data_IF_247136591709
#
_entry.id   IF_247136591709
#
_cell.length_a   1.000
_cell.length_b   1.000
_cell.length_c   1.000
_cell.angle_alpha   90.00
_cell.angle_beta   90.00
_cell.angle_gamma   90.00
#
_symmetry.space_group_name_H-M   'P 1'
#
loop_
_entity.id
_entity.type
_entity.pdbx_description
1 polymer ?
#
# COMPACT_ATOMS: atom_id res chain seq x y z
N UNK A 1 9.92 -34.84 29.84
CA UNK A 1 9.68 -33.46 29.50
C UNK A 1 10.52 -32.35 29.09
N UNK A 2 10.99 -31.74 27.86
CA UNK A 2 11.62 -31.07 28.32
C UNK A 2 11.74 -30.73 26.09
N UNK A 3 10.86 -30.55 25.57
CA UNK A 3 10.80 -30.29 24.20
C UNK A 3 9.50 -29.32 24.09
N UNK A 4 9.14 -28.78 24.72
CA UNK A 4 8.11 -27.63 24.23
C UNK A 4 8.56 -26.46 24.84
N UNK A 5 9.64 -26.03 24.60
CA UNK A 5 10.22 -24.42 24.67
C UNK A 5 11.04 -24.08 23.31
N UNK A 6 11.00 -24.86 22.34
CA UNK A 6 11.80 -24.26 21.18
C UNK A 6 10.82 -23.56 20.47
N UNK A 7 9.90 -23.71 20.34
CA UNK A 7 8.53 -23.20 19.41
C UNK A 7 8.73 -21.73 19.15
N UNK A 8 8.81 -21.31 20.07
CA UNK A 8 8.47 -19.42 20.07
C UNK A 8 9.84 -18.87 19.58
N UNK A 9 10.80 -19.49 18.94
CA UNK A 9 12.00 -18.72 18.90
C UNK A 9 11.95 -18.65 17.31
N UNK A 10 10.41 -19.10 16.51
CA UNK A 10 10.73 -19.17 15.01
C UNK A 10 9.46 -18.42 14.15
N UNK A 11 9.17 -17.12 14.71
CA UNK A 11 8.07 -16.16 14.31
C UNK A 11 8.73 -14.77 14.54
N UNK A 12 9.32 -14.61 13.46
CA UNK A 12 9.16 -12.39 14.48
C UNK A 12 8.03 -12.35 14.34
N UNK A 13 7.34 -12.03 15.02
CA UNK A 13 6.18 -10.86 15.33
C UNK A 13 6.48 -9.99 14.26
N UNK A 14 5.34 -9.66 13.39
CA UNK A 14 5.21 -8.60 12.33
C UNK A 14 4.81 -7.34 13.28
N UNK A 15 5.42 -6.54 13.92
CA UNK A 15 5.89 -5.81 14.22
C UNK A 15 5.82 -4.24 13.09
N UNK A 16 5.30 -4.62 11.93
CA UNK A 16 5.23 -3.29 11.47
C UNK A 16 3.39 -2.74 11.51
N UNK A 17 3.63 -1.88 12.10
CA UNK A 17 2.08 -0.87 12.49
C UNK A 17 2.33 -0.48 11.03
N UNK A 18 0.86 -1.19 10.99
CA UNK A 18 0.30 -1.52 9.21
C UNK A 18 -0.80 0.21 9.43
N UNK A 19 -0.21 1.25 8.62
CA UNK A 19 -0.66 2.71 8.72
C UNK A 19 -2.24 2.03 7.91
N UNK A 20 -3.36 2.32 7.70
CA UNK A 20 -4.60 1.94 7.08
C UNK A 20 -4.07 3.27 5.82
N UNK A 21 -4.22 2.55 4.45
CA UNK A 21 -3.80 3.71 3.71
C UNK A 21 -5.40 4.17 3.21
N UNK A 22 -6.77 3.81 3.44
CA UNK A 22 -7.66 4.63 3.43
C UNK A 22 -8.26 5.77 4.57
N UNK A 23 -7.46 6.13 5.16
CA UNK A 23 -7.88 7.23 6.45
C UNK A 23 -6.82 7.94 5.96
N UNK A 24 -7.18 9.01 5.86
CA UNK A 24 -6.42 9.99 5.08
C UNK A 24 -5.66 10.47 6.56
N UNK A 25 -4.12 11.15 6.07
CA UNK A 25 -3.72 11.09 7.36
C UNK A 25 -4.41 12.72 7.95
N UNK A 26 -4.39 13.19 9.11
CA UNK A 26 -4.68 14.28 9.39
C UNK A 26 -3.90 15.11 9.99
N UNK A 27 -3.37 16.12 9.82
CA UNK A 27 -2.34 16.93 9.87
C UNK A 27 -3.08 17.73 11.38
N UNK A 28 -3.91 17.82 11.94
CA UNK A 28 -4.57 18.44 12.99
C UNK A 28 -5.64 19.29 12.43
N UNK A 29 -6.79 19.68 13.13
CA UNK A 29 -7.80 20.60 12.78
C UNK A 29 -8.81 19.58 11.31
N UNK A 30 -8.69 20.33 10.58
CA UNK A 30 -9.66 19.78 9.49
C UNK A 30 -8.60 19.64 7.82
N UNK A 31 -7.50 19.63 8.60
CA UNK A 31 -6.54 19.46 7.33
C UNK A 31 -6.21 18.21 7.12
N UNK A 32 -6.49 17.29 5.74
CA UNK A 32 -6.34 15.87 5.78
C UNK A 32 -5.50 15.31 4.26
N UNK A 33 -4.63 15.06 4.37
CA UNK A 33 -3.62 14.74 3.18
C UNK A 33 -3.64 13.14 2.90
N UNK A 34 -3.51 12.37 1.70
CA UNK A 34 -3.81 10.99 1.67
C UNK A 34 -2.52 10.26 2.26
N UNK A 35 -2.28 9.02 2.75
CA UNK A 35 -1.65 8.71 3.54
C UNK A 35 0.05 7.96 2.57
N UNK A 36 -0.24 7.93 1.35
CA UNK A 36 0.54 7.81 0.45
C UNK A 36 1.72 9.06 0.41
N UNK A 37 1.44 10.14 0.70
CA UNK A 37 2.21 11.62 0.76
C UNK A 37 3.15 11.26 2.16
N UNK A 38 2.66 10.63 3.46
CA UNK A 38 3.37 10.79 4.64
C UNK A 38 4.65 10.22 4.66
N UNK A 39 5.83 10.43 5.21
CA UNK A 39 7.12 10.44 4.90
C UNK A 39 7.77 10.15 3.62
N UNK A 40 7.56 11.29 3.00
CA UNK A 40 7.86 11.28 1.00
C UNK A 40 8.76 12.42 1.04
N UNK A 41 9.41 13.24 2.10
CA UNK A 41 10.36 13.77 2.20
C UNK A 41 9.91 15.00 1.84
N UNK A 42 8.57 15.97 2.14
CA UNK A 42 8.01 17.07 2.34
C UNK A 42 7.09 17.22 2.66
N UNK A 43 7.19 18.39 3.24
CA UNK A 43 6.41 18.50 4.35
C UNK A 43 5.11 18.99 3.86
N UNK A 44 3.49 18.62 4.31
CA UNK A 44 2.77 19.16 3.49
C UNK A 44 1.41 19.31 5.05
N UNK A 45 1.85 19.23 6.04
CA UNK A 45 0.93 19.53 6.74
C UNK A 45 1.46 21.52 7.17
N UNK A 46 0.30 22.15 7.52
CA UNK A 46 0.88 23.40 7.73
C UNK A 46 1.40 23.88 8.64
N UNK A 47 2.69 24.73 8.45
CA UNK A 47 3.36 24.94 10.31
C UNK A 47 2.03 26.52 11.14
N UNK A 48 1.23 26.18 12.07
CA UNK A 48 1.10 27.26 12.78
C UNK A 48 -0.22 27.60 12.17
N UNK A 49 -1.72 26.48 13.39
CA UNK A 49 -2.86 27.21 14.23
C UNK A 49 -1.93 27.09 15.47
N UNK A 50 -2.76 27.54 16.44
CA UNK A 50 -2.87 27.58 18.15
C UNK A 50 -3.16 26.09 18.82
N UNK A 51 -3.05 25.13 18.26
CA UNK A 51 -3.80 24.08 18.86
C UNK A 51 -3.01 23.05 19.18
N UNK A 52 -2.60 22.64 20.55
CA UNK A 52 -1.15 21.74 21.14
C UNK A 52 -0.76 20.20 20.51
N UNK A 53 -1.80 19.46 19.43
CA UNK A 53 -1.80 18.06 18.90
C UNK A 53 -1.35 18.71 17.15
N UNK A 54 -0.45 19.13 16.32
CA UNK A 54 -0.36 19.21 14.97
C UNK A 54 0.49 18.12 14.92
N UNK A 55 -0.09 16.79 14.13
CA UNK A 55 0.50 15.60 13.65
C UNK A 55 1.62 16.31 12.18
N UNK A 56 2.81 15.97 12.07
CA UNK A 56 3.34 15.98 11.18
C UNK A 56 3.77 14.95 10.49
N UNK A 57 3.75 15.08 9.25
CA UNK A 57 3.78 13.69 8.16
C UNK A 57 4.95 13.68 7.75
N UNK A 58 5.84 14.39 8.03
CA UNK A 58 7.14 13.86 8.52
C UNK A 58 7.88 13.97 9.76
N UNK A 59 7.53 12.82 10.75
CA UNK A 59 7.69 13.03 11.43
C UNK A 59 9.23 12.10 12.15
N UNK A 60 10.15 12.81 12.21
CA UNK A 60 11.52 11.70 12.52
C UNK A 60 11.37 10.85 13.22
N UNK A 61 10.58 10.24 14.17
CA UNK A 61 10.40 9.10 14.65
C UNK A 61 9.29 8.22 14.23
N UNK A 62 8.81 8.24 13.02
CA UNK A 62 8.05 7.39 12.08
C UNK A 62 8.60 7.36 10.54
N UNK A 63 9.06 8.52 10.18
CA UNK A 63 9.97 8.46 8.91
C UNK A 63 11.22 8.52 8.90
N UNK A 64 12.12 8.21 7.66
CA UNK A 64 13.39 7.80 7.98
C UNK A 64 14.23 9.45 7.19
N UNK A 65 14.98 9.78 7.61
CA UNK A 65 15.70 11.30 7.48
C UNK A 65 15.39 11.27 5.79
N UNK A 66 15.52 12.53 5.38
CA UNK A 66 15.26 12.70 3.96
C UNK A 66 16.62 11.77 3.01
N UNK A 67 17.65 12.08 3.50
CA UNK A 67 18.75 11.62 3.25
C UNK A 67 18.95 10.64 3.23
N UNK A 68 18.21 9.82 3.97
CA UNK A 68 18.34 7.66 3.50
C UNK A 68 17.27 7.53 2.34
N UNK A 69 16.30 8.32 2.08
CA UNK A 69 15.68 7.76 0.99
C UNK A 69 16.33 8.13 0.15
N UNK A 70 15.77 6.85 -0.37
CA UNK A 70 16.16 6.18 -2.36
C UNK A 70 16.55 7.77 -3.20
N UNK A 71 17.34 8.06 -4.16
CA UNK A 71 17.41 8.77 -4.74
C UNK A 71 16.15 8.94 -5.75
N UNK A 72 16.39 7.42 -6.54
CA UNK A 72 15.64 7.63 -7.11
C UNK A 72 13.80 6.80 -6.55
N UNK A 73 12.66 7.59 -7.63
CA UNK A 73 11.49 7.16 -7.33
C UNK A 73 11.29 5.48 -6.86
N UNK A 74 10.52 5.22 -6.01
CA UNK A 74 10.03 3.71 -6.10
C UNK A 74 8.80 3.81 -7.30
N UNK A 75 8.98 2.93 -8.27
CA UNK A 75 8.24 2.47 -8.92
C UNK A 75 7.36 0.85 -9.13
N UNK A 76 6.01 1.50 -9.17
CA UNK A 76 5.19 0.24 -9.44
C UNK A 76 5.02 -0.18 -11.14
N UNK A 77 4.91 -1.40 -11.38
CA UNK A 77 4.88 -2.01 -12.85
C UNK A 77 3.22 -3.00 -12.37
N UNK A 78 2.31 -2.98 -13.24
CA UNK A 78 1.19 -4.11 -13.17
C UNK A 78 1.36 -4.46 -14.92
N UNK A 79 0.79 -5.75 -14.16
CA UNK A 79 0.90 -6.98 -15.75
C UNK A 79 -0.48 -7.89 -15.08
N UNK A 80 -1.48 -7.74 -16.29
CA UNK A 80 -2.50 -8.41 -15.97
C UNK A 80 -2.61 -9.93 -16.52
N UNK A 81 -2.43 -11.12 -15.74
CA UNK A 81 -1.90 -12.55 -15.93
C UNK A 81 -3.80 -12.79 -16.19
N UNK A 82 -4.84 -12.94 -15.78
CA UNK A 82 -5.72 -13.35 -16.12
C UNK A 82 -7.21 -12.72 -15.26
N UNK A 83 -8.51 -12.95 -15.33
CA UNK A 83 -9.84 -11.91 -14.62
C UNK A 83 -9.47 -12.04 -13.36
N UNK A 84 -8.78 -12.43 -12.53
CA UNK A 84 -8.79 -12.18 -10.80
C UNK A 84 -7.75 -12.31 -10.31
N UNK A 85 -6.16 -12.02 -11.10
CA UNK A 85 -5.18 -12.18 -11.05
C UNK A 85 -4.22 -11.05 -11.74
N UNK A 86 -3.29 -10.09 -10.67
CA UNK A 86 -2.36 -9.32 -11.15
C UNK A 86 -1.25 -9.45 -10.51
N UNK A 87 -0.11 -9.81 -11.75
CA UNK A 87 1.55 -9.43 -11.00
C UNK A 87 1.88 -8.11 -10.83
N UNK A 88 1.95 -7.29 -9.57
CA UNK A 88 2.99 -6.61 -9.82
C UNK A 88 4.49 -6.26 -9.27
N UNK A 89 5.12 -5.75 -9.77
CA UNK A 89 6.49 -5.82 -9.59
C UNK A 89 6.80 -4.14 -9.52
N UNK A 90 8.28 -4.15 -8.62
CA UNK A 90 8.63 -2.39 -8.41
C UNK A 90 10.04 -2.87 -8.34
N UNK A 91 10.53 -1.65 -8.66
CA UNK A 91 12.12 -1.02 -8.87
C UNK A 91 12.26 0.01 -8.49
N UNK A 92 13.08 0.49 -8.10
CA UNK A 92 13.30 1.81 -7.61
C UNK A 92 14.49 2.48 -9.53
N UNK A 93 13.10 3.18 -9.82
CA UNK A 93 13.63 3.96 -11.56
C UNK A 93 15.25 4.54 -11.77
N UNK A 94 16.27 3.91 -12.15
CA UNK A 94 17.16 4.47 -12.53
C UNK A 94 16.92 5.81 -13.64
N UNK A 95 16.64 7.37 -12.43
CA UNK A 95 16.39 8.24 -13.48
C UNK A 95 17.76 8.71 -14.41
N UNK A 96 17.48 8.07 -15.58
CA UNK A 96 19.12 8.66 -16.90
C UNK A 96 19.38 10.24 -16.56
N UNK A 97 20.30 10.68 -16.31
CA UNK A 97 20.97 12.01 -16.48
C UNK A 97 20.83 12.72 -15.42
N UNK A 98 22.21 12.89 -15.26
CA UNK A 98 23.05 13.96 -14.15
C UNK A 98 23.45 13.72 -12.67
N UNK A 99 24.51 13.23 -12.46
CA UNK A 99 24.88 13.04 -10.93
C UNK A 99 24.94 14.89 -10.54
N UNK A 100 24.13 14.93 -8.81
CA UNK A 100 24.46 16.33 -8.22
C UNK A 100 25.91 15.96 -7.66
N UNK A 101 26.84 16.56 -8.18
CA UNK A 101 28.05 17.04 -7.51
C UNK A 101 27.75 18.09 -6.63
N UNK A 102 27.02 17.88 -5.15
CA UNK A 102 26.83 18.59 -4.52
C UNK A 102 27.18 17.98 -3.19
N UNK A 103 28.27 18.51 -3.07
CA UNK A 103 28.76 18.38 -0.83
C UNK A 103 27.19 18.53 -0.06
N UNK A 104 26.52 18.15 0.44
CA UNK A 104 25.88 18.56 1.53
C UNK A 104 25.89 18.35 3.06
N UNK A 105 27.48 19.29 3.10
CA UNK A 105 26.91 19.29 4.46
C UNK A 105 25.45 19.78 5.10
N UNK A 106 24.90 18.74 5.46
CA UNK A 106 24.14 19.21 6.97
C UNK A 106 24.65 18.64 7.92
N UNK A 107 24.78 19.66 9.06
CA UNK A 107 25.23 19.34 10.37
C UNK A 107 23.73 18.85 10.59
N UNK A 108 23.68 17.50 11.20
CA UNK A 108 22.56 17.19 11.48
C UNK A 108 22.91 15.74 12.49
N UNK A 109 22.89 15.79 13.45
CA UNK A 109 23.28 14.98 14.77
C UNK A 109 22.66 13.61 14.83
N UNK A 110 21.72 13.26 13.62
CA UNK A 110 21.65 11.58 13.63
C UNK A 110 22.35 10.80 13.01
N UNK A 111 23.54 10.00 13.86
CA UNK A 111 23.84 9.02 13.35
C UNK A 111 23.23 7.74 12.89
N UNK A 112 21.93 8.16 12.99
CA UNK A 112 21.42 6.38 12.67
C UNK A 112 21.94 5.43 11.28
N UNK A 113 22.65 4.39 11.29
CA UNK A 113 22.51 3.50 10.21
C UNK A 113 21.49 3.17 9.74
N UNK A 114 20.97 3.47 8.83
CA UNK A 114 19.49 3.19 8.16
C UNK A 114 19.26 1.99 7.17
N UNK A 115 18.92 0.96 7.25
CA UNK A 115 18.88 0.23 5.97
C UNK A 115 18.05 -0.54 6.00
N UNK A 116 16.92 -0.53 4.40
CA UNK A 116 16.31 -0.56 3.62
C UNK A 116 16.05 -2.74 4.11
N UNK A 117 14.54 -2.86 4.79
CA UNK A 117 14.79 -3.63 5.31
C UNK A 117 13.37 -4.94 4.65
N UNK A 118 12.62 -3.87 4.06
CA UNK A 118 11.48 -4.41 2.90
C UNK A 118 10.17 -3.60 2.60
N UNK A 119 8.95 -4.15 2.18
CA UNK A 119 8.22 -3.11 1.94
C UNK A 119 7.07 -3.99 2.47
N UNK A 120 6.14 -3.04 2.95
CA UNK A 120 4.56 -2.65 3.17
C UNK A 120 3.80 -2.61 1.95
N UNK A 121 3.15 -3.74 1.38
CA UNK A 121 2.22 -3.90 0.42
C UNK A 121 0.71 -3.75 0.84
N UNK A 122 -0.32 -3.00 0.42
CA UNK A 122 -1.57 -3.74 0.53
C UNK A 122 -2.03 -3.02 -1.09
N UNK A 123 -3.54 -3.44 -1.24
CA UNK A 123 -4.61 -2.89 -1.99
C UNK A 123 -5.87 -3.43 -1.93
N UNK A 124 -6.48 -2.03 -2.13
CA UNK A 124 -7.65 -1.70 -1.70
C UNK A 124 -9.06 -1.12 -2.51
N UNK A 125 -9.75 -1.66 -1.47
CA UNK A 125 -11.33 -1.23 -2.69
C UNK A 125 -12.18 -1.33 -1.86
N UNK A 126 -13.70 -0.80 -1.71
CA UNK A 126 -14.71 -0.36 -1.31
C UNK A 126 -15.43 -2.05 -0.48
N UNK A 127 -15.14 -3.09 -1.48
CA UNK A 127 -15.54 -4.48 -0.78
C UNK A 127 -14.16 -5.25 -0.83
N UNK A 128 -12.98 -5.37 -0.82
CA UNK A 128 -12.06 -6.06 -0.73
C UNK A 128 -10.50 -5.19 -0.52
N UNK A 129 -9.89 -5.50 0.48
CA UNK A 129 -8.76 -5.38 0.70
C UNK A 129 -7.83 -6.30 1.43
N UNK A 130 -6.23 -6.28 0.58
CA UNK A 130 -5.25 -7.08 0.95
C UNK A 130 -4.48 -6.36 1.58
N UNK A 131 -3.07 -7.16 2.66
CA UNK A 131 -2.09 -6.67 3.16
C UNK A 131 -1.24 -7.68 2.73
N UNK A 132 0.43 -7.79 2.71
CA UNK A 132 1.41 -8.20 2.64
C UNK A 132 2.80 -7.67 3.63
N UNK A 133 3.61 -8.36 3.62
CA UNK A 133 4.98 -7.67 4.16
C UNK A 133 6.19 -8.65 3.24
N UNK A 134 6.80 -8.01 2.87
CA UNK A 134 8.12 -8.18 2.10
C UNK A 134 9.70 -7.99 2.73
N UNK A 135 10.35 -8.83 2.87
CA UNK A 135 12.00 -8.41 2.23
C UNK A 135 12.21 -7.55 1.26
N UNK A 136 13.25 -7.18 1.95
CA UNK A 136 14.34 -6.12 0.93
C UNK A 136 14.73 -7.08 -0.19
N UNK A 137 14.49 -8.09 -0.96
CA UNK A 137 15.56 -8.80 -2.25
C UNK A 137 14.31 -9.10 -2.38
N UNK A 138 12.87 -8.65 -2.48
CA UNK A 138 11.43 -9.20 -3.08
C UNK A 138 11.47 -8.01 -3.99
N UNK A 139 11.04 -8.30 -5.27
CA UNK A 139 10.30 -7.41 -6.17
C UNK A 139 9.38 -7.30 -6.97
N UNK A 140 8.38 -8.64 -6.97
CA UNK A 140 7.59 -8.96 -7.32
C UNK A 140 6.69 -9.74 -6.48
N UNK A 141 5.31 -9.55 -6.48
CA UNK A 141 4.37 -10.29 -5.55
C UNK A 141 2.91 -10.25 -7.27
N UNK A 142 2.56 -11.49 -7.02
CA UNK A 142 0.75 -12.41 -7.91
C UNK A 142 0.12 -12.09 -7.06
N UNK A 143 -1.16 -10.86 -6.79
CA UNK A 143 -2.06 -10.68 -6.17
C UNK A 143 -3.30 -11.71 -7.05
N UNK A 144 -4.04 -12.29 -6.06
CA UNK A 144 -4.69 -13.50 -6.39
C UNK A 144 -6.31 -13.14 -6.11
N UNK A 145 -7.37 -13.40 -6.54
CA UNK A 145 -8.66 -13.59 -5.44
C UNK A 145 -9.30 -12.20 -5.74
N UNK A 146 -9.02 -11.09 -7.08
CA UNK A 146 -9.31 -9.90 -7.23
C UNK A 146 -10.81 -9.83 -7.12
N UNK A 147 -11.99 -9.41 -6.92
CA UNK A 147 -12.97 -9.06 -7.35
C UNK A 147 -13.22 -8.59 -8.66
N UNK A 148 -14.19 -8.79 -9.43
CA UNK A 148 -14.22 -8.84 -11.05
C UNK A 148 -14.35 -7.08 -10.84
N UNK A 149 -14.40 -6.67 -12.07
CA UNK A 149 -14.53 -5.11 -12.55
C UNK A 149 -14.61 -4.20 -11.34
N UNK A 150 -13.20 -4.15 -10.31
CA UNK A 150 -13.57 -3.72 -9.23
C UNK A 150 -12.05 -2.62 -9.44
N UNK A 151 -11.88 -1.37 -8.67
CA UNK A 151 -11.32 -0.37 -8.76
C UNK A 151 -10.38 -0.55 -7.30
N UNK A 152 -9.19 -1.33 -7.50
CA UNK A 152 -8.10 -1.02 -6.41
C UNK A 152 -6.79 0.32 -6.27
N UNK A 153 -6.85 0.65 -5.01
CA UNK A 153 -5.68 1.40 -4.79
C UNK A 153 -4.59 0.55 -4.17
N UNK A 154 -3.45 0.46 -5.33
CA UNK A 154 -2.55 -0.54 -4.63
C UNK A 154 -1.19 0.56 -3.80
N UNK A 155 -1.09 -0.21 -2.77
CA UNK A 155 0.47 1.00 -2.16
C UNK A 155 1.30 -0.01 -1.77
N UNK A 156 2.71 0.22 -1.93
CA UNK A 156 3.92 -0.52 -1.52
C UNK A 156 4.61 0.71 -0.85
N UNK A 157 4.75 0.67 0.40
CA UNK A 157 5.73 1.32 1.03
C UNK A 157 7.27 1.01 1.83
N UNK A 158 8.25 1.16 1.49
CA UNK A 158 9.55 0.82 2.05
C UNK A 158 9.65 0.94 3.88
N UNK A 159 10.05 0.12 4.63
CA UNK A 159 10.37 0.25 5.99
C UNK A 159 11.93 0.10 6.03
N UNK A 160 12.38 0.77 7.00
CA UNK A 160 13.53 0.37 7.38
C UNK A 160 14.18 0.30 8.86
N UNK A 161 15.20 -0.44 9.27
CA UNK A 161 16.06 -0.93 10.46
C UNK A 161 17.32 0.09 11.17
N UNK A 162 16.92 0.47 11.75
CA UNK A 162 18.60 1.26 12.44
C UNK A 162 19.11 -0.11 12.94
N UNK A 163 20.87 -0.09 12.08
CA UNK A 163 21.66 -1.04 12.83
C UNK A 163 21.17 -2.33 12.12
N UNK A 164 20.16 -2.54 11.36
CA UNK A 164 19.67 -3.71 11.00
C UNK A 164 18.92 -4.78 11.82
N UNK A 165 18.96 -4.09 13.04
CA UNK A 165 18.57 -4.77 14.14
C UNK A 165 16.82 -4.69 14.07
N UNK A 166 16.23 -5.43 14.53
CA UNK A 166 14.85 -5.54 14.69
C UNK A 166 14.02 -4.79 15.84
N UNK A 167 12.94 -3.86 15.08
CA UNK A 167 12.72 -2.73 15.97
C UNK A 167 11.11 -3.18 16.19
N UNK A 168 11.14 -2.29 17.81
CA UNK A 168 9.42 -2.54 17.95
C UNK A 168 8.60 -1.97 16.99
N UNK A 169 8.77 -0.27 16.25
CA UNK A 169 8.39 0.49 15.43
C UNK A 169 9.26 0.70 14.15
N UNK A 170 8.89 0.70 12.85
CA UNK A 170 9.69 0.90 11.95
C UNK A 170 9.52 2.04 11.75
N UNK A 171 10.92 2.59 10.83
CA UNK A 171 11.01 4.25 10.11
C UNK A 171 10.53 3.18 9.28
N UNK A 172 9.23 4.27 8.45
CA UNK A 172 9.25 4.05 6.94
C UNK A 172 9.73 5.22 5.99
N UNK A 173 9.68 5.37 4.91
CA UNK A 173 9.96 6.02 3.45
C UNK A 173 8.52 6.43 2.74
N UNK A 174 8.78 7.13 1.76
CA UNK A 174 8.03 7.36 0.53
C UNK A 174 7.44 6.18 -0.32
N UNK A 175 6.20 6.10 -0.15
CA UNK A 175 5.19 5.39 -0.13
C UNK A 175 4.78 5.21 -2.25
N UNK A 176 5.28 4.32 -2.91
CA UNK A 176 4.91 4.10 -4.17
C UNK A 176 3.13 3.51 -4.21
N UNK A 177 2.59 4.25 -5.01
CA UNK A 177 0.90 3.78 -5.42
C UNK A 177 0.63 3.60 -6.78
N UNK A 178 -0.06 3.10 -7.10
CA UNK A 178 -0.89 2.72 -8.30
C UNK A 178 -2.44 2.64 -8.27
N UNK A 179 -3.40 2.69 -9.62
CA UNK A 179 -4.86 3.04 -9.28
C UNK A 179 -4.85 1.24 -10.57
N UNK A 180 -5.83 0.00 -9.84
CA UNK A 180 -5.67 -0.92 -10.64
C UNK A 180 -7.12 -1.47 -10.91
N UNK A 181 -7.50 -1.90 -12.05
CA UNK A 181 -8.84 -1.70 -12.32
C UNK A 181 -8.81 -3.81 -12.47
N UNK A 182 -9.74 -4.22 -11.63
CA UNK A 182 -9.71 -5.55 -12.29
C UNK A 182 -10.22 -6.07 -13.38
N UNK A 183 -10.09 -7.22 -14.05
CA UNK A 183 -11.14 -7.58 -15.56
C UNK A 183 -12.63 -8.04 -14.88
N UNK A 184 -13.23 -7.40 -15.85
CA UNK A 184 -14.86 -8.04 -15.88
C UNK A 184 -14.55 -9.65 -15.77
N UNK A 185 -15.82 -10.66 -15.34
CA UNK A 185 -16.13 -11.62 -15.34
C UNK A 185 -17.62 -11.74 -15.93
N UNK A 186 -17.62 -12.68 -16.28
CA UNK A 186 -19.41 -13.10 -16.85
C UNK A 186 -20.13 -12.86 -14.93
N UNK A 187 -21.32 -12.26 -15.50
CA UNK A 187 -21.88 -12.32 -14.37
C UNK A 187 -22.46 -14.01 -13.92
N UNK A 188 -22.72 -14.43 -13.08
CA UNK A 188 -23.76 -15.54 -12.39
C UNK A 188 -25.26 -15.34 -13.10
N UNK A 189 -25.74 -16.55 -13.15
CA UNK A 189 -27.02 -16.70 -13.32
C UNK A 189 -27.99 -15.88 -13.06
N UNK A 190 -29.05 -15.34 -13.48
CA UNK A 190 -30.18 -14.10 -12.85
C UNK A 190 -30.61 -14.94 -12.04
N UNK A 191 -30.85 -13.99 -11.00
CA UNK A 191 -31.62 -14.85 -9.38
C UNK A 191 -32.45 -15.51 -9.37
N UNK A 192 -33.54 -15.38 -10.74
CA UNK A 192 -34.81 -15.66 -11.43
C UNK A 192 -34.95 -15.20 -12.84
N UNK A 193 -36.01 -16.44 -13.54
CA UNK A 193 -36.88 -15.68 -14.25
C UNK A 193 -38.18 -15.79 -14.48
N UNK A 194 -38.96 -15.13 -14.71
CA UNK A 194 -40.20 -15.05 -14.41
C UNK A 194 -41.25 -15.43 -15.39
N UNK A 195 -42.46 -15.93 -16.29
CA UNK A 195 -42.91 -15.47 -17.73
C UNK A 195 -44.18 -14.91 -16.74
N UNK A 196 -44.20 -13.31 -17.41
CA UNK A 196 -45.43 -12.65 -16.25
C UNK A 196 -47.06 -12.99 -17.24
N UNK A 197 -46.61 -12.64 -18.43
CA UNK A 197 -47.87 -13.63 -19.48
C UNK A 197 -47.36 -13.75 -20.99
N UNK A 198 -48.22 -14.56 -21.52
CA UNK A 198 -47.75 -15.00 -22.70
C UNK A 198 -49.15 -14.15 -23.61
N UNK A 199 -48.59 -13.87 -24.67
CA UNK A 199 -49.67 -13.36 -25.78
C UNK A 199 -49.60 -14.26 -27.45
N UNK A 200 -50.32 -13.74 -28.48
CA UNK A 200 -49.88 -14.00 -29.51
C UNK A 200 -48.55 -13.99 -30.30
N UNK A 201 -47.90 -14.73 -30.35
CA UNK A 201 -46.65 -14.35 -30.73
C UNK A 201 -45.64 -13.47 -29.51
N UNK A 202 -45.76 -13.28 -28.96
CA UNK A 202 -45.31 -12.19 -27.47
C UNK A 202 -45.26 -13.26 -26.21
N UNK A 203 -43.83 -13.00 -25.58
CA UNK A 203 -43.96 -13.52 -24.42
C UNK A 203 -43.23 -12.34 -23.63
N UNK A 204 -43.85 -11.99 -22.06
CA UNK A 204 -43.24 -11.02 -21.10
C UNK A 204 -42.57 -11.16 -20.06
N UNK A 205 -41.20 -11.36 -19.82
CA UNK A 205 -40.44 -12.06 -18.29
C UNK A 205 -39.68 -11.15 -17.28
N UNK A 206 -39.68 -11.53 -16.36
CA UNK A 206 -39.07 -10.74 -15.58
C UNK A 206 -37.96 -11.49 -15.27
N UNK A 207 -36.96 -10.62 -15.12
CA UNK A 207 -35.58 -11.09 -14.82
C UNK A 207 -34.93 -10.73 -14.08
N UNK A 208 -34.46 -11.66 -12.85
CA UNK A 208 -33.46 -11.25 -11.51
C UNK A 208 -32.23 -11.02 -11.65
N UNK A 209 -31.70 -9.80 -11.23
CA UNK A 209 -30.43 -9.43 -11.30
C UNK A 209 -29.85 -10.44 -10.61
N UNK A 210 -28.41 -10.77 -11.15
CA UNK A 210 -27.36 -12.11 -10.84
C UNK A 210 -27.15 -12.14 -9.52
N UNK A 211 -26.97 -12.86 -8.39
CA UNK A 211 -26.27 -12.97 -7.41
C UNK A 211 -25.18 -12.18 -7.13
N UNK A 212 -24.19 -12.48 -7.77
CA UNK A 212 -23.13 -11.89 -7.89
C UNK A 212 -22.56 -11.13 -9.14
N UNK A 213 -21.97 -10.26 -9.31
CA UNK A 213 -21.00 -9.54 -10.54
C UNK A 213 -19.79 -9.87 -10.06
#
# INVERSE_FOLDING_TARGET
MWLALILLLLFPAKYATWYSSHVPFRCGGNVKIPQVFVCDGKRQCPNGTSQSFYADDEDSEMCVATRYLPPKKLALTKLTQNDSTVLISWSFEDSTITKPEVLLTSESDDSENVHLAGYLFSGTSDHHNFKKTFTAQVNEYRVSGLKPWTLYEIVLRPYYTVDGSVQPIYKVGKAAYTIYRSEATAPTAPGYAEVLYVEDKKISMKVGDPLSW
#
